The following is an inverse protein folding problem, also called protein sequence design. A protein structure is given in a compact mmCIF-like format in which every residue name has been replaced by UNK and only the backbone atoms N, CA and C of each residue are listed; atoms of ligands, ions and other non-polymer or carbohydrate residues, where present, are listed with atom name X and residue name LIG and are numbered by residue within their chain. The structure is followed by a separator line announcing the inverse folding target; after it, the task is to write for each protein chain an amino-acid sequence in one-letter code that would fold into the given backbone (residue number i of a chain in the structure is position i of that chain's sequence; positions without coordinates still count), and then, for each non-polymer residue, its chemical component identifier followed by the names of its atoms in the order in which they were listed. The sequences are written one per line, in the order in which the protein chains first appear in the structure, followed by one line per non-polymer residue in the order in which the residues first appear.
data_IF_969988580541
#
_entry.id   IF_969988580541
#
_cell.length_a   1.000
_cell.length_b   1.000
_cell.length_c   1.000
_cell.angle_alpha   90.00
_cell.angle_beta   90.00
_cell.angle_gamma   90.00
#
_symmetry.space_group_name_H-M   'P 1'
#
loop_
_entity.id
_entity.type
_entity.pdbx_description
1 polymer ?
#
# COMPACT_ATOMS: atom_id res chain seq x y z
N UNK A 1 -56.59 39.16 -58.90
CA UNK A 1 -56.14 39.73 -59.88
C UNK A 1 -55.03 39.87 -60.66
N UNK A 2 -55.05 39.98 -61.76
CA UNK A 2 -53.76 40.32 -63.04
C UNK A 2 -52.51 40.92 -62.39
N UNK A 3 -51.53 39.84 -63.06
CA UNK A 3 -51.01 39.80 -64.58
C UNK A 3 -49.86 40.10 -64.41
N UNK A 4 -48.94 39.04 -64.99
CA UNK A 4 -48.51 39.09 -65.88
C UNK A 4 -47.24 39.87 -66.72
N UNK A 5 -45.85 39.49 -67.05
CA UNK A 5 -45.67 38.68 -68.10
C UNK A 5 -43.72 39.26 -68.15
N UNK A 6 -42.72 38.66 -68.25
CA UNK A 6 -42.01 38.19 -69.88
C UNK A 6 -42.13 38.96 -70.49
N UNK A 7 -40.29 39.08 -71.38
CA UNK A 7 -39.83 38.72 -72.30
C UNK A 7 -38.27 38.76 -72.05
N UNK A 8 -37.46 38.17 -72.30
CA UNK A 8 -36.69 37.50 -73.29
C UNK A 8 -35.94 38.22 -74.27
N UNK A 9 -34.58 37.78 -74.10
CA UNK A 9 -33.91 38.50 -74.81
C UNK A 9 -32.43 38.27 -74.79
N UNK A 10 -32.36 36.75 -75.70
CA UNK A 10 -31.04 36.23 -76.11
C UNK A 10 -29.63 36.82 -76.88
N UNK A 11 -28.68 36.11 -76.95
CA UNK A 11 -27.62 36.38 -77.86
C UNK A 11 -26.29 37.46 -77.96
N UNK A 12 -25.23 36.97 -77.85
CA UNK A 12 -24.31 35.99 -78.27
C UNK A 12 -22.66 36.34 -78.33
N UNK A 13 -21.93 35.32 -77.99
CA UNK A 13 -20.40 34.92 -78.74
C UNK A 13 -19.64 36.08 -78.42
N UNK A 14 -18.41 35.94 -77.38
CA UNK A 14 -17.05 36.00 -78.18
C UNK A 14 -16.28 35.40 -77.39
N UNK A 15 -15.27 34.45 -78.22
CA UNK A 15 -14.64 33.35 -77.51
C UNK A 15 -13.41 34.52 -77.41
N UNK A 16 -12.66 34.46 -76.15
CA UNK A 16 -11.00 35.04 -75.84
C UNK A 16 -10.37 34.29 -75.20
N UNK A 17 -9.85 33.41 -75.30
CA UNK A 17 -8.44 32.91 -74.47
C UNK A 17 -7.74 33.93 -73.65
N UNK A 18 -7.36 33.16 -72.41
CA UNK A 18 -5.77 33.84 -71.44
C UNK A 18 -5.91 32.90 -70.49
N UNK A 19 -4.83 32.33 -70.92
CA UNK A 19 -4.57 31.73 -69.62
C UNK A 19 -4.27 32.46 -68.06
N UNK A 20 -4.73 31.62 -67.06
CA UNK A 20 -4.40 32.86 -65.72
C UNK A 20 -4.35 31.52 -64.74
N UNK A 21 -2.75 31.59 -64.59
CA UNK A 21 -2.39 30.93 -63.37
C UNK A 21 -3.58 31.12 -62.16
N UNK A 22 -3.73 29.81 -61.47
CA UNK A 22 -4.35 29.44 -59.93
C UNK A 22 -2.82 29.51 -59.40
N UNK A 23 -2.90 30.51 -58.83
CA UNK A 23 -1.73 30.44 -57.30
C UNK A 23 -2.61 29.32 -56.26
N UNK A 24 -2.91 28.08 -56.55
CA UNK A 24 -2.46 27.88 -55.28
C UNK A 24 -2.29 28.31 -53.35
N UNK A 25 -2.70 28.60 -53.17
CA UNK A 25 -2.22 29.38 -52.08
C UNK A 25 -2.66 27.96 -50.77
N UNK A 26 -2.10 27.71 -50.79
CA UNK A 26 -1.75 26.58 -49.66
C UNK A 26 -2.11 27.46 -48.32
N UNK A 27 -2.88 27.07 -47.77
CA UNK A 27 -3.28 27.57 -46.33
C UNK A 27 -2.49 26.89 -45.42
N UNK A 28 -1.19 26.78 -45.15
CA UNK A 28 -0.56 26.65 -44.27
C UNK A 28 -1.22 27.14 -43.02
N UNK A 29 -1.94 25.99 -42.42
CA UNK A 29 -2.50 25.59 -40.93
C UNK A 29 -1.64 25.74 -40.24
N UNK A 30 -0.76 27.19 -39.35
CA UNK A 30 0.64 26.28 -38.37
C UNK A 30 -0.78 25.94 -37.17
N UNK A 31 -0.25 24.29 -37.12
CA UNK A 31 -0.92 23.98 -35.80
C UNK A 31 -0.32 25.44 -34.88
N UNK A 32 -1.62 25.15 -33.70
CA UNK A 32 -0.90 25.98 -32.63
C UNK A 32 0.26 25.13 -32.03
N UNK A 33 0.82 26.20 -31.30
CA UNK A 33 1.87 25.10 -30.56
C UNK A 33 0.73 24.71 -29.29
N UNK A 34 1.14 23.40 -29.34
CA UNK A 34 0.70 22.57 -27.58
C UNK A 34 0.91 23.30 -26.66
N UNK A 35 -0.07 24.07 -26.12
CA UNK A 35 0.28 24.77 -24.60
C UNK A 35 0.88 23.12 -23.86
N UNK A 36 1.72 23.25 -23.17
CA UNK A 36 2.42 22.29 -22.46
C UNK A 36 1.44 22.93 -21.23
N UNK A 37 0.54 21.95 -20.86
CA UNK A 37 -0.20 22.40 -19.56
C UNK A 37 0.92 21.59 -18.52
N UNK A 38 1.02 23.28 -17.98
CA UNK A 38 1.65 23.42 -16.30
C UNK A 38 1.74 21.93 -15.74
N UNK A 39 3.09 21.50 -15.75
CA UNK A 39 2.60 19.94 -14.51
C UNK A 39 2.02 20.28 -13.38
N UNK A 40 1.01 19.62 -12.84
CA UNK A 40 0.54 19.89 -11.61
C UNK A 40 2.22 19.65 -10.43
N UNK A 41 1.83 20.45 -9.59
CA UNK A 41 2.48 20.14 -8.32
C UNK A 41 2.18 20.90 -7.09
N UNK A 42 2.24 20.47 -5.98
CA UNK A 42 1.68 21.01 -4.44
C UNK A 42 2.15 22.43 -4.67
N UNK A 43 0.68 23.23 -4.04
CA UNK A 43 0.94 24.88 -3.64
C UNK A 43 1.56 24.51 -2.46
N UNK A 44 1.91 23.93 -1.49
CA UNK A 44 2.73 24.27 -0.20
C UNK A 44 2.54 22.71 0.45
N UNK A 45 2.80 23.01 1.77
CA UNK A 45 3.30 21.60 2.87
C UNK A 45 2.53 20.32 2.18
N UNK A 46 3.05 19.32 2.59
CA UNK A 46 1.88 18.39 1.71
C UNK A 46 2.34 17.44 3.58
N UNK A 47 0.86 17.14 4.09
CA UNK A 47 0.82 16.29 4.97
C UNK A 47 0.64 15.07 4.47
N UNK A 48 1.47 13.95 5.44
CA UNK A 48 1.12 12.52 5.50
C UNK A 48 0.98 12.29 6.67
N UNK A 49 -0.59 11.72 6.29
CA UNK A 49 -1.48 10.55 7.61
C UNK A 49 -0.81 9.34 8.14
N UNK A 50 -0.21 9.85 9.36
CA UNK A 50 0.27 7.75 9.68
C UNK A 50 -0.69 7.68 10.29
N UNK A 51 -1.69 6.53 10.42
CA UNK A 51 -2.21 6.27 11.05
C UNK A 51 -2.10 5.23 12.35
N UNK A 52 -0.59 5.57 13.08
CA UNK A 52 -0.05 4.45 13.80
C UNK A 52 0.83 5.98 14.86
N UNK A 53 1.34 5.72 16.11
CA UNK A 53 2.15 6.05 16.70
C UNK A 53 3.59 6.74 15.99
N UNK A 54 3.95 7.85 16.77
CA UNK A 54 5.54 8.10 16.21
C UNK A 54 6.29 7.13 17.35
N UNK A 55 7.25 6.49 16.29
CA UNK A 55 8.58 5.30 16.21
C UNK A 55 7.54 3.96 16.13
N UNK A 56 6.61 4.04 15.53
CA UNK A 56 5.76 2.45 15.11
C UNK A 56 6.43 2.14 13.52
N UNK A 57 6.64 1.08 13.56
CA UNK A 57 6.84 0.76 12.12
C UNK A 57 6.70 1.01 11.05
N UNK A 58 5.47 1.85 10.39
CA UNK A 58 4.98 2.84 10.01
C UNK A 58 5.21 3.49 9.44
N UNK A 59 5.28 4.20 10.87
CA UNK A 59 5.83 5.95 11.28
C UNK A 59 7.52 5.85 10.67
N UNK A 60 7.86 4.83 11.08
CA UNK A 60 9.56 4.59 10.88
C UNK A 60 10.06 4.69 9.28
N UNK A 61 8.80 3.93 8.39
CA UNK A 61 9.02 3.57 6.79
C UNK A 61 8.56 5.28 6.56
N UNK A 62 7.60 5.51 7.15
CA UNK A 62 7.03 6.86 6.80
C UNK A 62 8.61 8.14 6.43
N UNK A 63 8.85 7.81 7.34
CA UNK A 63 10.50 9.37 7.86
C UNK A 63 10.98 9.13 7.24
N UNK A 64 11.76 7.88 6.85
CA UNK A 64 12.40 6.88 5.51
C UNK A 64 12.39 7.63 4.24
N UNK A 65 11.17 7.52 4.11
CA UNK A 65 10.43 7.67 2.55
C UNK A 65 10.78 9.02 2.93
N UNK A 66 10.23 10.30 3.52
CA UNK A 66 9.49 11.55 3.48
C UNK A 66 10.63 12.37 3.67
N UNK A 67 11.86 11.92 4.08
CA UNK A 67 13.16 12.71 4.54
C UNK A 67 14.49 12.76 2.98
N UNK A 68 13.65 11.87 2.04
CA UNK A 68 14.48 12.03 0.43
C UNK A 68 12.87 12.56 -0.47
N UNK A 69 11.80 12.88 0.13
CA UNK A 69 10.91 12.72 -0.71
C UNK A 69 10.81 14.21 -1.30
N UNK A 70 11.36 15.07 -0.04
CA UNK A 70 11.36 16.84 -0.61
C UNK A 70 12.16 17.16 -1.93
N UNK A 71 12.83 16.22 -1.90
CA UNK A 71 13.94 16.81 -3.29
C UNK A 71 13.18 16.63 -4.40
N UNK A 72 12.18 15.70 -4.51
CA UNK A 72 11.50 15.33 -5.53
C UNK A 72 10.18 15.61 -5.81
N UNK A 73 9.56 16.16 -4.69
CA UNK A 73 8.80 17.06 -4.48
C UNK A 73 8.50 18.37 -4.55
N UNK A 74 9.19 19.06 -4.27
CA UNK A 74 9.61 20.50 -4.35
C UNK A 74 9.23 21.23 -2.80
N UNK A 75 8.59 20.04 -2.03
CA UNK A 75 7.69 20.66 -0.64
C UNK A 75 7.93 20.25 0.13
N UNK A 76 8.18 20.47 1.37
CA UNK A 76 8.15 19.72 2.54
C UNK A 76 6.70 18.83 2.85
N UNK A 77 7.53 17.59 2.95
CA UNK A 77 6.10 16.21 3.50
C UNK A 77 6.61 16.56 5.16
N UNK A 78 5.18 16.95 6.14
CA UNK A 78 5.18 16.33 7.48
C UNK A 78 4.22 15.63 7.51
N UNK A 79 4.34 14.44 9.04
CA UNK A 79 4.09 13.51 9.06
C UNK A 79 3.25 13.58 10.22
N UNK A 80 1.70 13.24 9.90
CA UNK A 80 0.81 14.01 10.90
C UNK A 80 0.28 12.02 11.49
N UNK A 81 0.70 12.03 12.47
CA UNK A 81 0.31 10.53 13.82
C UNK A 81 -0.37 11.08 14.16
N UNK A 82 -1.93 9.62 13.51
CA UNK A 82 -3.38 9.85 14.35
C UNK A 82 -3.79 8.09 14.76
N UNK A 83 -3.00 8.18 15.80
CA UNK A 83 -3.34 7.02 16.33
C UNK A 83 -4.54 6.66 16.83
N UNK A 84 -4.37 5.17 16.88
CA UNK A 84 -6.11 4.68 17.72
C UNK A 84 -6.74 3.71 16.82
N UNK A 85 -7.93 2.61 17.12
CA UNK A 85 -8.70 1.83 16.70
C UNK A 85 -7.96 1.19 15.86
N UNK A 86 -6.55 0.66 15.76
CA UNK A 86 -5.72 -0.18 15.00
C UNK A 86 -5.66 0.47 13.62
N UNK A 87 -5.86 2.14 13.82
CA UNK A 87 -5.53 2.89 12.41
C UNK A 87 -6.76 3.17 11.93
N UNK A 88 -7.97 2.55 12.18
CA UNK A 88 -9.36 3.43 11.88
C UNK A 88 -9.24 4.63 12.00
N UNK A 89 -8.60 5.48 13.04
CA UNK A 89 -8.59 6.78 13.01
C UNK A 89 -8.30 7.43 12.57
N UNK A 90 -6.79 7.62 12.00
CA UNK A 90 -6.40 8.14 10.96
C UNK A 90 -6.88 8.04 9.75
N UNK A 91 -7.30 6.58 9.35
CA UNK A 91 -7.59 6.32 7.66
C UNK A 91 -9.11 7.32 7.40
N UNK A 92 -9.86 7.25 8.86
CA UNK A 92 -11.24 8.28 8.75
C UNK A 92 -10.73 9.48 8.53
N UNK A 93 -9.99 10.00 8.89
CA UNK A 93 -9.25 11.21 9.09
C UNK A 93 -8.78 11.80 7.61
N UNK A 94 -8.23 11.21 6.62
CA UNK A 94 -7.14 10.65 5.75
C UNK A 94 -8.64 10.88 4.49
N UNK A 95 -9.90 9.85 4.84
CA UNK A 95 -10.52 9.68 3.73
C UNK A 95 -12.23 11.14 3.81
N UNK A 96 -11.63 11.76 5.03
CA UNK A 96 -12.47 13.26 5.26
C UNK A 96 -11.53 13.98 4.69
N UNK A 97 -10.32 14.14 4.51
CA UNK A 97 -9.64 14.76 4.37
C UNK A 97 -9.84 15.84 2.77
N UNK A 98 -9.43 16.91 2.36
CA UNK A 98 -9.96 17.49 1.24
C UNK A 98 -9.13 17.09 0.49
N UNK A 99 -9.72 16.65 -1.17
CA UNK A 99 -9.08 15.75 -1.53
C UNK A 99 -8.06 17.13 -2.96
N UNK A 100 -7.38 17.99 -2.30
CA UNK A 100 -6.58 19.14 -3.15
C UNK A 100 -5.11 18.53 -3.68
N UNK A 101 -5.16 17.65 -3.15
CA UNK A 101 -3.49 16.94 -3.33
C UNK A 101 -2.31 17.56 -2.30
N UNK A 102 -2.39 18.41 -1.05
CA UNK A 102 -1.84 18.56 -0.24
C UNK A 102 -1.72 17.62 1.12
N UNK A 103 -2.94 16.29 1.00
CA UNK A 103 -3.15 15.63 1.79
C UNK A 103 -2.73 14.12 1.42
N UNK A 104 -1.86 13.60 1.72
CA UNK A 104 -1.92 11.70 1.72
C UNK A 104 -2.11 10.99 2.85
N UNK A 105 -1.78 9.97 2.59
CA UNK A 105 -1.60 9.15 3.65
C UNK A 105 -1.11 7.41 3.36
N UNK A 106 -0.50 7.11 4.87
CA UNK A 106 0.05 5.54 4.70
C UNK A 106 -1.02 5.09 4.55
N UNK A 107 -1.27 3.51 4.47
CA UNK A 107 -2.64 2.83 4.73
C UNK A 107 -1.36 1.30 5.01
N UNK A 108 -2.19 0.52 5.80
CA UNK A 108 -1.51 -0.67 5.98
C UNK A 108 -2.27 -1.77 5.49
N UNK A 109 -1.50 -2.64 5.05
CA UNK A 109 -2.72 -4.20 4.24
C UNK A 109 -2.13 -4.97 4.58
N UNK A 110 -2.67 -5.85 5.41
CA UNK A 110 -4.56 -6.01 5.13
C UNK A 110 -5.19 -5.71 6.37
N UNK A 111 -4.89 -4.66 7.22
CA UNK A 111 -5.29 -3.77 8.51
C UNK A 111 -6.30 -2.92 8.10
N UNK A 112 -6.01 -2.08 6.87
CA UNK A 112 -6.86 -1.13 6.29
C UNK A 112 -8.41 -1.80 5.81
N UNK A 113 -8.00 -3.02 5.24
CA UNK A 113 -9.36 -4.10 4.85
C UNK A 113 -9.92 -4.66 5.41
N UNK A 114 -9.39 -5.17 6.53
CA UNK A 114 -10.02 -5.73 8.01
C UNK A 114 -10.93 -4.98 8.41
N UNK A 115 -10.73 -3.46 9.31
CA UNK A 115 -10.64 -2.41 9.51
C UNK A 115 -12.27 -2.56 8.55
N UNK A 116 -12.43 -2.12 7.66
CA UNK A 116 -13.56 -1.90 6.42
C UNK A 116 -14.70 -3.17 7.00
N UNK A 117 -14.43 -4.00 6.87
CA UNK A 117 -15.18 -5.54 6.83
C UNK A 117 -15.55 -5.85 8.45
N UNK A 118 -14.85 -4.79 9.54
CA UNK A 118 -15.28 -4.75 10.78
C UNK A 118 -16.02 -3.18 10.72
N UNK A 119 -16.10 -2.86 10.06
CA UNK A 119 -16.77 -1.12 10.33
C UNK A 119 -16.39 -0.66 11.01
N UNK A 120 -14.92 -0.55 11.69
CA UNK A 120 -14.12 0.10 12.87
C UNK A 120 -14.28 1.89 12.56
N UNK A 121 -14.39 2.20 11.05
CA UNK A 121 -14.29 3.54 10.54
C UNK A 121 -15.36 3.99 9.39
N UNK A 122 -15.19 4.78 9.05
CA UNK A 122 -16.08 5.94 8.02
C UNK A 122 -15.27 5.70 6.89
N UNK A 123 -14.86 5.06 6.50
CA UNK A 123 -14.02 4.93 5.23
C UNK A 123 -14.27 3.71 4.56
N UNK A 124 -14.22 3.28 3.08
CA UNK A 124 -13.75 1.86 2.38
C UNK A 124 -12.92 1.89 1.20
N UNK A 125 -13.00 1.28 0.24
CA UNK A 125 -11.78 1.10 -0.74
C UNK A 125 -11.91 2.36 -1.87
N UNK A 126 -13.03 2.86 -1.73
CA UNK A 126 -13.62 3.34 -2.61
C UNK A 126 -13.30 5.25 -2.31
N UNK A 127 -12.76 5.52 -0.64
CA UNK A 127 -12.44 6.23 -0.14
C UNK A 127 -11.18 7.12 -0.53
N UNK A 128 -10.38 6.16 -1.07
CA UNK A 128 -8.94 6.43 -1.49
C UNK A 128 -8.26 6.44 -2.48
N UNK A 129 -7.36 7.28 -3.34
CA UNK A 129 -7.05 7.68 -4.66
C UNK A 129 -5.23 6.45 -4.46
N UNK A 130 -5.42 5.44 -4.64
CA UNK A 130 -3.88 4.92 -4.67
C UNK A 130 -2.88 5.53 -5.31
N UNK A 131 -1.66 5.77 -5.07
CA UNK A 131 -0.55 6.45 -5.45
C UNK A 131 1.05 5.31 -5.78
N UNK A 132 1.10 4.77 -4.71
CA UNK A 132 2.23 4.09 -4.71
C UNK A 132 1.99 2.69 -3.33
N UNK A 133 2.99 1.79 -4.11
CA UNK A 133 2.87 0.28 -3.15
C UNK A 133 4.43 1.23 -2.54
N UNK A 134 4.62 1.48 -1.35
CA UNK A 134 6.26 1.42 -0.78
C UNK A 134 6.99 0.21 -0.42
N UNK A 135 6.43 -0.93 0.80
CA UNK A 135 7.22 -1.63 1.17
C UNK A 135 6.35 -2.91 1.40
N UNK A 136 6.64 -4.02 0.78
CA UNK A 136 5.88 -5.29 1.17
C UNK A 136 7.10 -6.02 2.17
N UNK A 137 6.19 -6.75 3.25
CA UNK A 137 6.84 -7.38 4.61
C UNK A 137 6.69 -8.80 4.69
N UNK A 138 7.01 -9.97 4.24
CA UNK A 138 6.85 -11.19 4.80
C UNK A 138 6.81 -11.09 6.48
N UNK A 139 5.28 -11.88 6.75
CA UNK A 139 5.26 -12.35 7.65
C UNK A 139 6.17 -13.64 8.27
N UNK A 140 6.50 -13.49 9.36
CA UNK A 140 7.66 -15.07 9.72
C UNK A 140 7.00 -15.19 11.50
N UNK A 141 6.80 -16.47 11.50
CA UNK A 141 6.73 -16.93 12.89
C UNK A 141 7.39 -17.02 14.06
N UNK A 142 7.53 -16.34 15.00
CA UNK A 142 8.58 -16.33 15.91
C UNK A 142 8.07 -16.73 17.03
N UNK A 143 9.60 -17.44 17.66
CA UNK A 143 9.10 -17.93 19.57
C UNK A 143 10.40 -17.38 19.79
N UNK A 144 11.17 -16.82 21.36
CA UNK A 144 11.73 -16.22 22.35
C UNK A 144 12.91 -17.32 21.81
N UNK A 145 14.31 -17.19 22.02
CA UNK A 145 15.98 -17.70 22.00
C UNK A 145 15.56 -18.62 22.81
N UNK A 146 14.71 -18.84 23.52
CA UNK A 146 14.49 -19.42 25.49
C UNK A 146 13.52 -20.07 25.35
N UNK A 147 13.43 -20.48 24.07
CA UNK A 147 11.49 -21.50 23.75
C UNK A 147 12.29 -22.64 23.81
N UNK A 148 11.00 -23.53 24.25
CA UNK A 148 11.36 -24.81 24.14
C UNK A 148 11.69 -25.34 22.51
N UNK A 149 10.91 -24.70 22.10
CA UNK A 149 10.44 -24.90 20.28
C UNK A 149 11.57 -24.66 19.51
N UNK A 150 11.94 -25.66 18.67
CA UNK A 150 13.24 -25.39 17.68
C UNK A 150 12.50 -25.49 16.25
N UNK A 151 11.20 -25.85 16.02
CA UNK A 151 11.09 -26.01 14.90
C UNK A 151 9.38 -25.55 14.73
N UNK A 152 8.63 -25.01 13.38
CA UNK A 152 7.26 -24.26 13.46
C UNK A 152 6.47 -26.11 13.99
N UNK A 153 7.33 -27.65 13.43
CA UNK A 153 6.12 -28.72 13.37
C UNK A 153 6.14 -28.93 15.49
N UNK A 154 7.21 -28.67 16.09
CA UNK A 154 7.07 -28.98 17.49
C UNK A 154 6.01 -28.16 17.93
N UNK A 155 6.23 -26.54 17.85
CA UNK A 155 4.94 -25.84 18.05
C UNK A 155 3.60 -26.19 17.64
N UNK A 156 3.34 -26.68 16.46
CA UNK A 156 2.33 -26.76 15.88
C UNK A 156 1.66 -28.12 16.93
N UNK A 157 2.53 -29.69 16.58
CA UNK A 157 1.88 -30.89 17.17
C UNK A 157 1.83 -30.87 19.17
N UNK A 158 2.74 -29.38 19.69
CA UNK A 158 2.40 -29.22 20.90
C UNK A 158 0.61 -28.30 20.87
N UNK A 159 0.53 -27.41 20.07
CA UNK A 159 -0.61 -26.48 20.37
C UNK A 159 -1.41 -27.68 20.16
N UNK A 160 -1.70 -28.57 18.92
CA UNK A 160 -2.79 -29.64 18.57
C UNK A 160 -2.64 -30.57 19.50
N UNK A 161 -1.72 -31.26 20.86
CA UNK A 161 -2.06 -31.90 22.29
C UNK A 161 -2.63 -31.17 23.16
N UNK A 162 -2.38 -29.91 23.24
CA UNK A 162 -2.65 -29.15 24.06
C UNK A 162 -3.65 -27.59 23.93
N UNK A 163 -4.79 -27.86 23.21
CA UNK A 163 -5.96 -26.91 22.81
C UNK A 163 -6.00 -25.38 23.94
N UNK A 164 -5.52 -24.26 23.13
CA UNK A 164 -5.72 -22.85 23.88
C UNK A 164 -4.63 -22.29 24.84
N UNK A 165 -3.55 -23.79 24.98
CA UNK A 165 -2.22 -23.40 26.11
C UNK A 165 -1.42 -22.40 25.42
N UNK A 166 -1.19 -22.50 24.42
CA UNK A 166 -0.40 -21.37 23.39
C UNK A 166 -0.89 -20.32 23.99
N UNK A 167 0.07 -19.75 23.88
CA UNK A 167 -0.62 -17.94 23.79
C UNK A 167 0.38 -17.26 22.75
N UNK A 168 -0.26 -16.23 21.82
CA UNK A 168 0.67 -15.32 20.97
C UNK A 168 -0.03 -13.89 21.14
N UNK A 169 0.94 -13.40 21.22
CA UNK A 169 1.17 -11.81 21.26
C UNK A 169 0.70 -11.44 20.00
N UNK A 170 0.02 -10.54 19.89
CA UNK A 170 -0.50 -10.04 18.61
C UNK A 170 -0.68 -8.01 18.92
N UNK A 171 -0.39 -7.33 17.43
CA UNK A 171 -0.23 -5.68 17.18
C UNK A 171 -1.49 -5.31 17.06
N UNK A 172 -2.67 -6.07 18.18
CA UNK A 172 -4.28 -5.96 18.02
C UNK A 172 -5.13 -6.27 17.91
N UNK A 173 -6.15 -6.45 17.75
CA UNK A 173 -7.12 -7.64 17.28
C UNK A 173 -7.03 -7.28 16.12
N UNK A 174 -7.59 -8.22 15.19
CA UNK A 174 -7.57 -8.10 13.72
C UNK A 174 -6.24 -7.49 12.58
N UNK A 175 -5.45 -6.60 13.64
CA UNK A 175 -3.99 -6.48 12.76
C UNK A 175 -2.98 -7.33 12.13
N UNK A 176 -2.85 -6.99 11.65
CA UNK A 176 -1.87 -8.05 10.37
C UNK A 176 -0.77 -9.01 11.28
N UNK A 177 -0.69 -9.15 12.34
CA UNK A 177 0.21 -9.43 12.76
C UNK A 177 -0.76 -10.94 13.51
N UNK A 178 -2.11 -10.44 14.52
CA UNK A 178 -3.13 -11.58 14.57
C UNK A 178 -3.77 -12.28 13.73
N UNK A 179 -4.08 -11.58 12.11
CA UNK A 179 -4.47 -12.15 11.34
C UNK A 179 -3.56 -13.20 10.99
N UNK A 180 -2.14 -12.88 11.00
CA UNK A 180 -1.08 -14.23 10.38
C UNK A 180 -0.85 -15.05 11.13
N UNK A 181 -1.04 -14.97 12.79
CA UNK A 181 -0.97 -15.76 13.79
C UNK A 181 -2.43 -17.08 13.58
N UNK A 182 -3.33 -16.21 13.17
CA UNK A 182 -5.17 -16.89 13.32
C UNK A 182 -4.90 -17.56 12.00
N UNK A 183 -4.12 -17.38 10.54
CA UNK A 183 -4.15 -18.30 10.14
C UNK A 183 -3.20 -19.05 9.53
N UNK A 184 -2.20 -19.31 10.67
CA UNK A 184 -1.37 -20.44 10.87
C UNK A 184 -2.26 -21.45 11.75
N UNK A 185 -2.80 -20.90 12.70
CA UNK A 185 -3.72 -21.67 12.97
C UNK A 185 -4.75 -22.21 12.64
N UNK A 186 -5.47 -21.81 11.21
CA UNK A 186 -6.35 -22.35 10.95
C UNK A 186 -5.91 -23.30 9.93
N UNK A 187 -4.91 -22.87 9.40
CA UNK A 187 -4.30 -23.89 8.03
C UNK A 187 -3.50 -24.72 9.09
N UNK A 188 -2.82 -24.99 9.92
CA UNK A 188 -2.61 -26.08 10.88
C UNK A 188 -3.45 -27.03 11.53
N UNK A 189 -4.19 -26.31 11.88
CA UNK A 189 -5.46 -26.78 12.62
C UNK A 189 -5.20 -26.81 14.37
N UNK A 190 -4.58 -25.96 14.90
CA UNK A 190 -4.63 -25.89 16.73
C UNK A 190 -5.48 -24.77 16.58
N UNK A 191 -5.66 -24.56 18.36
CA UNK A 191 -6.14 -23.61 18.72
C UNK A 191 -5.17 -23.30 19.94
N UNK A 192 -5.15 -21.68 20.42
CA UNK A 192 -4.35 -21.05 21.08
C UNK A 192 -5.42 -19.96 21.48
N UNK A 193 -4.04 -19.05 22.70
CA UNK A 193 -4.93 -18.01 22.99
C UNK A 193 -4.30 -16.52 22.77
N UNK A 194 -5.40 -15.50 21.89
CA UNK A 194 -4.74 -14.41 21.56
C UNK A 194 -4.53 -13.35 22.90
N UNK A 195 -3.22 -12.67 22.81
CA UNK A 195 -2.90 -11.71 23.71
C UNK A 195 -2.41 -10.68 22.79
N UNK A 196 -3.65 -9.77 22.87
CA UNK A 196 -3.78 -8.13 22.04
C UNK A 196 -2.47 -7.15 22.53
N UNK A 197 -1.75 -6.40 22.54
CA UNK A 197 -0.87 -5.49 23.08
C UNK A 197 -1.11 -4.01 22.01
N UNK A 198 -0.88 -2.80 22.55
CA UNK A 198 -0.78 -1.74 21.61
C UNK A 198 -0.19 -1.13 20.63
N UNK A 199 0.66 -2.23 20.37
CA UNK A 199 1.57 -2.26 18.90
C UNK A 199 2.38 -3.19 18.63
N UNK A 200 3.56 -3.57 17.67
CA UNK A 200 4.18 -4.68 17.13
C UNK A 200 5.22 -4.86 18.13
N UNK A 201 6.27 -3.47 18.68
CA UNK A 201 7.20 -3.43 19.88
C UNK A 201 6.73 -3.76 21.44
N UNK A 202 5.47 -3.56 21.76
CA UNK A 202 5.32 -4.12 23.07
C UNK A 202 4.73 -5.75 22.88
N UNK A 203 4.44 -6.35 21.35
CA UNK A 203 3.89 -7.32 21.18
C UNK A 203 5.33 -7.94 21.31
N UNK A 204 6.30 -7.53 20.54
CA UNK A 204 7.67 -8.30 20.60
C UNK A 204 8.51 -8.57 22.11
N UNK A 205 8.10 -7.25 23.11
CA UNK A 205 8.74 -7.15 23.82
C UNK A 205 8.26 -8.58 24.97
N UNK A 206 6.71 -8.91 25.22
CA UNK A 206 6.06 -9.55 25.22
C UNK A 206 6.61 -10.95 25.40
N UNK A 207 6.80 -11.25 23.88
CA UNK A 207 7.67 -12.41 23.43
C UNK A 207 9.15 -12.85 23.87
N UNK A 208 9.74 -11.88 23.66
CA UNK A 208 11.11 -12.11 24.93
C UNK A 208 11.19 -12.51 26.07
N UNK A 209 10.41 -11.48 26.71
CA UNK A 209 9.89 -11.59 28.40
C UNK A 209 9.30 -13.36 28.68
N UNK A 210 9.11 -13.82 27.76
CA UNK A 210 8.56 -15.18 27.61
C UNK A 210 7.15 -15.57 28.71
N UNK A 211 6.49 -13.88 27.89
CA UNK A 211 4.84 -13.71 28.99
C UNK A 211 4.02 -14.31 27.69
N UNK A 212 4.59 -14.93 26.54
CA UNK A 212 3.76 -15.58 25.60
C UNK A 212 4.84 -16.32 24.94
N UNK A 213 4.48 -17.61 24.03
CA UNK A 213 5.13 -18.90 23.63
C UNK A 213 5.55 -18.20 22.46
N UNK A 214 4.75 -17.83 20.97
CA UNK A 214 5.04 -17.19 19.88
C UNK A 214 4.30 -15.96 19.43
N UNK A 215 4.41 -15.14 17.91
CA UNK A 215 4.36 -14.05 17.86
C UNK A 215 4.15 -14.46 16.16
N UNK A 216 3.54 -13.46 15.17
CA UNK A 216 4.02 -13.19 14.28
C UNK A 216 3.98 -12.27 13.61
N UNK A 217 5.23 -11.35 13.21
CA UNK A 217 5.76 -10.12 13.07
C UNK A 217 6.45 -10.18 11.60
N UNK A 218 6.79 -8.93 11.14
CA UNK A 218 8.08 -8.77 10.20
C UNK A 218 9.78 -8.94 10.45
N UNK A 219 10.26 -9.53 9.39
CA UNK A 219 11.70 -9.14 10.05
C UNK A 219 12.02 -7.84 10.23
N UNK A 220 11.64 -6.64 9.74
CA UNK A 220 12.19 -5.17 9.93
C UNK A 220 11.59 -5.14 11.74
N UNK A 221 10.45 -5.48 11.82
CA UNK A 221 10.22 -5.58 13.39
C UNK A 221 10.91 -5.82 14.65
N UNK A 222 12.36 -6.70 13.96
CA UNK A 222 12.62 -6.99 14.92
C UNK A 222 14.18 -7.46 15.11
N UNK A 223 14.74 -6.99 13.79
CA UNK A 223 16.20 -7.07 13.33
C UNK A 223 17.37 -6.47 14.31
N UNK A 224 17.11 -5.36 15.02
CA UNK A 224 17.69 -5.00 16.03
C UNK A 224 17.85 -6.04 17.27
N UNK A 225 17.22 -6.92 17.66
CA UNK A 225 17.19 -7.66 18.86
C UNK A 225 16.79 -9.20 18.07
N UNK A 226 17.16 -9.42 17.18
CA UNK A 226 17.22 -10.84 16.30
C UNK A 226 18.03 -12.13 17.25
N UNK A 227 18.97 -11.92 17.90
CA UNK A 227 19.33 -12.62 18.69
C UNK A 227 18.78 -12.79 19.45
N UNK A 228 17.56 -12.81 20.31
CA UNK A 228 16.77 -12.58 21.38
C UNK A 228 15.82 -13.29 20.75
N UNK A 229 15.36 -13.66 19.45
CA UNK A 229 14.49 -14.81 18.58
C UNK A 229 14.79 -15.63 17.91
N UNK A 230 14.04 -16.70 17.58
CA UNK A 230 14.21 -17.71 16.57
C UNK A 230 12.86 -17.51 15.40
N UNK A 231 13.22 -17.60 14.46
CA UNK A 231 12.10 -17.66 13.63
C UNK A 231 12.20 -19.19 13.30
N UNK A 232 10.36 -19.66 13.28
CA UNK A 232 10.50 -21.35 13.17
C UNK A 232 9.68 -21.25 11.80
N UNK A 233 9.65 -20.49 10.79
CA UNK A 233 8.76 -20.90 9.59
C UNK A 233 8.22 -19.25 9.08
N UNK A 234 8.30 -19.05 7.60
CA UNK A 234 8.08 -18.00 7.09
C UNK A 234 6.70 -17.98 6.37
N UNK A 235 5.77 -16.83 5.95
CA UNK A 235 4.76 -16.85 5.33
C UNK A 235 4.96 -16.47 3.60
N UNK A 236 5.65 -17.56 3.35
CA UNK A 236 6.30 -16.64 1.41
C UNK A 236 6.23 -18.12 1.00
N UNK A 237 6.55 -17.79 -0.56
CA UNK A 237 6.20 -18.97 -1.73
C UNK A 237 7.83 -19.61 -1.61
N UNK A 238 8.87 -19.17 -1.18
CA UNK A 238 9.97 -18.90 -1.25
C UNK A 238 10.86 -19.17 -0.08
N UNK A 239 11.98 -19.61 0.66
CA UNK A 239 12.59 -19.49 1.81
C UNK A 239 13.11 -17.61 1.54
N UNK A 240 13.22 -17.11 2.36
CA UNK A 240 13.55 -15.38 2.32
C UNK A 240 15.11 -15.62 2.56
N UNK A 241 15.81 -14.71 2.01
CA UNK A 241 17.01 -14.55 2.34
C UNK A 241 17.46 -14.45 3.60
N UNK A 242 16.85 -13.01 4.37
CA UNK A 242 17.53 -13.25 5.85
C UNK A 242 17.47 -14.24 6.50
N UNK A 243 16.84 -15.62 6.54
CA UNK A 243 16.52 -16.38 6.87
C UNK A 243 16.43 -17.82 6.12
N UNK A 244 17.68 -17.98 5.46
CA UNK A 244 17.60 -19.05 4.82
C UNK A 244 17.24 -20.49 5.40
N UNK A 245 17.30 -21.45 6.25
CA UNK A 245 17.67 -22.30 7.08
C UNK A 245 15.65 -22.07 7.91
N UNK A 246 15.05 -20.88 7.46
CA UNK A 246 13.45 -21.53 7.96
C UNK A 246 12.65 -21.71 7.03
N UNK A 247 11.75 -23.06 7.22
CA UNK A 247 11.01 -23.24 6.28
C UNK A 247 9.91 -22.19 5.74
N UNK A 248 9.51 -22.18 4.43
CA UNK A 248 7.78 -21.87 4.61
C UNK A 248 6.91 -22.57 5.13
N UNK A 249 5.82 -21.67 5.35
CA UNK A 249 4.72 -22.42 6.15
C UNK A 249 4.07 -23.83 5.00
N UNK A 250 3.90 -23.25 3.54
CA UNK A 250 3.88 -24.00 2.71
C UNK A 250 4.69 -25.15 1.58
N UNK A 251 6.17 -25.13 2.62
CA UNK A 251 7.04 -26.74 2.84
C UNK A 251 6.44 -27.52 3.99
N UNK A 252 6.26 -26.91 4.91
CA UNK A 252 5.88 -27.74 5.99
C UNK A 252 3.83 -28.19 6.15
N UNK A 253 3.48 -27.95 4.37
CA UNK A 253 1.85 -28.11 4.26
C UNK A 253 1.07 -27.17 4.87
N UNK A 254 1.56 -26.51 5.63
CA UNK A 254 0.03 -25.50 6.58
C UNK A 254 0.08 -24.39 5.40
N UNK A 255 0.56 -24.01 5.15
CA UNK A 255 -0.28 -22.58 3.75
C UNK A 255 0.90 -21.97 2.93
N UNK A 256 0.58 -22.35 2.01
CA UNK A 256 1.46 -22.25 0.90
C UNK A 256 1.52 -21.23 -0.24
N UNK A 257 0.77 -19.73 1.02
CA UNK A 257 0.68 -18.55 -0.31
C UNK A 257 1.46 -17.63 0.60
N UNK A 258 1.74 -16.21 0.03
CA UNK A 258 2.37 -14.99 0.77
C UNK A 258 1.75 -14.89 1.68
N UNK A 259 1.90 -14.39 3.02
CA UNK A 259 1.34 -13.50 4.04
C UNK A 259 2.07 -12.60 3.79
N UNK A 260 1.41 -11.35 4.44
CA UNK A 260 2.83 -10.10 5.19
C UNK A 260 2.08 -9.05 5.19
N UNK A 261 2.68 -8.12 5.15
CA UNK A 261 1.97 -6.75 5.42
C UNK A 261 2.49 -5.93 3.98
N UNK A 262 1.66 -4.70 3.63
CA UNK A 262 2.18 -4.11 2.56
C UNK A 262 1.89 -2.37 3.07
N UNK A 263 2.30 -1.52 2.89
CA UNK A 263 2.25 0.18 2.71
C UNK A 263 2.06 0.93 1.89
N UNK A 264 0.75 1.38 1.62
CA UNK A 264 0.88 1.87 0.39
C UNK A 264 0.71 3.08 1.12
N UNK A 265 0.68 4.48 -0.23
CA UNK A 265 1.04 5.76 -0.41
C UNK A 265 -0.51 6.43 -1.17
N UNK A 266 -1.97 6.59 -0.68
CA UNK A 266 -2.63 6.64 -1.08
C UNK A 266 -2.91 8.14 -1.22
N UNK A 267 -4.21 9.16 -1.70
CA UNK A 267 -4.52 10.09 -1.15
C UNK A 267 -6.21 9.84 -1.11
N UNK A 268 -7.31 11.28 -0.27
CA UNK A 268 -8.32 11.11 -0.35
C UNK A 268 -9.02 10.85 -1.75
N UNK A 269 -10.24 10.59 -1.59
CA UNK A 269 -11.08 10.17 -2.98
C UNK A 269 -11.37 11.54 -3.61
N UNK A 270 -11.46 11.82 -4.87
CA UNK A 270 -11.80 13.23 -6.09
C UNK A 270 -10.28 13.69 -5.85
N UNK A 271 -8.40 13.35 -5.50
CA UNK A 271 -7.77 14.38 -5.60
C UNK A 271 -7.32 13.67 -7.19
N UNK A 272 -6.92 15.27 -7.48
CA UNK A 272 -6.89 15.57 -9.05
C UNK A 272 -5.53 14.62 -9.58
N UNK A 273 -6.22 13.69 -10.52
CA UNK A 273 -5.00 12.86 -11.37
C UNK A 273 -3.92 12.71 -11.86
N UNK A 274 -4.03 14.41 -12.15
CA UNK A 274 -2.60 15.26 -11.92
C UNK A 274 -1.39 14.81 -11.18
N UNK A 275 -2.04 15.50 -9.83
CA UNK A 275 -1.64 15.12 -8.65
C UNK A 275 -1.47 13.77 -8.11
N UNK A 276 -1.67 12.36 -9.10
CA UNK A 276 -1.55 11.37 -8.39
C UNK A 276 -0.77 10.70 -9.34
N UNK A 277 -0.71 11.49 -10.49
CA UNK A 277 0.37 11.12 -11.33
C UNK A 277 1.87 11.61 -10.96
N UNK A 278 1.70 13.25 -10.71
CA UNK A 278 2.65 13.80 -10.02
C UNK A 278 3.84 13.08 -8.86
N UNK A 279 3.25 12.60 -8.04
CA UNK A 279 3.10 11.70 -7.10
C UNK A 279 3.84 10.30 -6.94
N UNK A 280 2.87 9.56 -7.53
CA UNK A 280 3.36 8.64 -8.60
C UNK A 280 4.78 8.23 -8.73
N UNK A 281 5.34 9.52 -10.00
CA UNK A 281 6.32 9.76 -10.60
C UNK A 281 7.77 10.13 -9.73
N UNK A 282 7.23 10.91 -8.33
CA UNK A 282 7.89 11.61 -7.07
C UNK A 282 8.62 10.77 -6.24
N UNK A 283 7.66 9.86 -5.82
CA UNK A 283 8.16 8.40 -5.25
C UNK A 283 8.77 7.12 -5.88
N UNK A 284 8.47 6.48 -7.14
CA UNK A 284 9.15 6.09 -7.77
C UNK A 284 10.49 6.53 -7.68
N UNK A 285 10.90 7.84 -8.08
CA UNK A 285 12.22 8.55 -8.38
C UNK A 285 12.98 8.54 -6.52
N UNK A 286 12.11 8.57 -5.83
CA UNK A 286 12.77 8.49 -3.93
C UNK A 286 13.32 7.13 -4.18
N UNK A 287 11.50 6.01 -4.57
CA UNK A 287 12.54 4.61 -4.40
C UNK A 287 13.82 4.25 -5.40
N UNK A 288 14.32 4.96 -6.02
CA UNK A 288 15.25 4.30 -7.33
C UNK A 288 16.49 5.82 -6.88
N UNK A 289 16.61 6.61 -5.61
CA UNK A 289 17.86 7.14 -5.28
C UNK A 289 18.70 6.25 -4.09
N UNK A 290 20.12 6.58 -4.89
CA UNK A 290 20.86 5.74 -4.08
C UNK A 290 20.78 5.86 -2.57
N UNK A 291 20.40 6.91 -2.23
CA UNK A 291 21.23 6.78 -0.81
C UNK A 291 19.79 6.85 -0.01
N UNK A 292 17.97 6.66 -0.80
CA UNK A 292 17.26 6.35 0.12
C UNK A 292 17.48 4.88 0.08
N UNK A 293 17.68 4.37 -0.71
CA UNK A 293 18.19 2.73 -1.04
C UNK A 293 19.24 2.38 0.63
N UNK A 294 20.32 2.80 0.36
CA UNK A 294 21.14 2.76 1.81
C UNK A 294 20.32 3.09 3.06
N UNK A 295 19.31 3.92 2.72
CA UNK A 295 18.81 4.19 3.92
C UNK A 295 17.72 2.76 4.36
N UNK A 296 17.35 2.83 3.57
CA UNK A 296 16.47 1.42 3.39
C UNK A 296 17.06 0.03 4.26
N UNK A 297 17.93 -0.11 3.18
CA UNK A 297 18.78 -1.46 3.35
C UNK A 297 18.80 -1.21 5.16
N UNK A 298 19.62 -0.37 5.63
CA UNK A 298 20.03 -0.25 6.76
C UNK A 298 18.78 -0.20 8.21
N UNK A 299 17.49 0.66 7.18
CA UNK A 299 16.44 0.52 8.09
C UNK A 299 15.73 -1.39 8.10
N UNK A 300 16.63 -2.30 7.08
CA UNK A 300 15.58 -3.16 7.02
C UNK A 300 14.70 -3.39 6.61
N UNK A 301 14.22 -2.45 5.48
CA UNK A 301 12.80 -1.86 4.18
C UNK A 301 13.19 -3.12 3.35
N UNK A 302 12.30 -3.81 2.97
CA UNK A 302 11.49 -4.16 1.95
C UNK A 302 11.14 -3.72 0.57
N UNK A 303 11.76 -2.54 0.10
CA UNK A 303 10.76 -1.64 -0.92
C UNK A 303 11.07 -2.20 -1.92
N UNK A 304 9.22 -2.00 -2.33
CA UNK A 304 8.79 -2.88 -3.37
C UNK A 304 7.57 -1.58 -4.25
N UNK A 305 7.96 -0.63 -5.17
CA UNK A 305 7.10 0.28 -6.05
C UNK A 305 6.42 -0.47 -6.97
N UNK A 306 5.03 0.01 -7.01
CA UNK A 306 3.89 -0.38 -7.75
C UNK A 306 3.54 1.00 -7.93
N UNK A 307 2.96 0.94 -9.48
CA UNK A 307 2.45 2.45 -9.55
C UNK A 307 0.89 2.14 -9.13
N UNK A 308 0.05 3.48 -9.30
CA UNK A 308 -1.40 3.17 -8.82
C UNK A 308 -2.12 2.68 -9.62
N UNK A 309 -1.99 1.57 -10.40
CA UNK A 309 -3.03 0.60 -10.62
C UNK A 309 -2.37 0.26 -10.41
N UNK A 310 -0.99 -1.02 -10.31
CA UNK A 310 -1.04 -2.14 -9.25
C UNK A 310 -1.06 -2.32 -7.91
N UNK A 311 -0.48 -0.78 -7.03
CA UNK A 311 -1.47 -0.34 -5.77
C UNK A 311 -2.49 -0.63 -5.68
N UNK A 312 -3.44 -0.27 -6.39
CA UNK A 312 -4.78 -0.35 -6.13
C UNK A 312 -5.50 -2.04 -6.58
N UNK A 313 -4.53 -2.64 -7.13
CA UNK A 313 -5.20 -4.09 -7.77
C UNK A 313 -4.79 -4.84 -6.27
N UNK A 314 -3.68 -4.32 -5.89
CA UNK A 314 -2.85 -5.07 -4.44
C UNK A 314 -4.32 -4.64 -3.44
N UNK A 315 -5.03 -3.64 -3.38
CA UNK A 315 -5.48 -2.58 -2.07
C UNK A 315 -6.96 -4.08 -2.65
N UNK A 316 -7.66 -3.99 -3.26
CA UNK A 316 -8.72 -4.79 -3.85
C UNK A 316 -8.19 -6.31 -3.31
N UNK A 317 -7.03 -6.79 -4.22
CA UNK A 317 -6.72 -8.11 -3.59
C UNK A 317 -6.84 -8.33 -2.19
N UNK A 318 -6.13 -7.37 -1.35
CA UNK A 318 -6.29 -7.71 0.00
C UNK A 318 -7.65 -7.45 0.32
N UNK A 319 -8.30 -6.78 0.12
CA UNK A 319 -9.85 -6.48 0.81
C UNK A 319 -10.59 -7.73 0.34
N UNK A 320 -10.62 -8.35 -0.77
CA UNK A 320 -11.47 -9.78 -0.90
C UNK A 320 -10.67 -10.88 0.15
N UNK A 321 -9.19 -10.91 0.20
CA UNK A 321 -8.70 -11.33 1.16
C UNK A 321 -9.45 -11.64 2.38
N UNK A 322 -9.52 -10.57 2.75
CA UNK A 322 -10.18 -10.04 4.08
C UNK A 322 -11.58 -10.55 4.25
N UNK A 323 -12.13 -10.02 3.28
CA UNK A 323 -14.05 -10.36 2.91
C UNK A 323 -14.29 -11.77 3.12
N UNK A 324 -13.22 -13.16 2.24
CA UNK A 324 -13.37 -14.16 2.13
C UNK A 324 -13.16 -15.34 3.04
N UNK A 325 -11.84 -14.40 3.44
CA UNK A 325 -10.59 -15.58 4.52
C UNK A 325 -11.13 -15.20 6.05
N UNK A 326 -11.13 -13.75 6.46
CA UNK A 326 -11.06 -13.15 8.19
C UNK A 326 -12.75 -14.38 8.49
N UNK A 327 -13.78 -13.69 8.13
CA UNK A 327 -14.81 -14.57 8.73
C UNK A 327 -14.84 -16.23 9.06
N UNK A 328 -13.71 -16.53 8.25
CA UNK A 328 -14.05 -17.99 8.36
C UNK A 328 -12.70 -18.77 9.56
N UNK A 329 -11.27 -17.65 9.25
CA UNK A 329 -10.38 -18.09 10.07
C UNK A 329 -10.85 -17.44 11.54
N UNK A 330 -11.40 -16.65 11.88
CA UNK A 330 -12.11 -15.84 13.33
C UNK A 330 -13.34 -16.42 13.54
N UNK A 331 -13.82 -17.76 13.08
CA UNK A 331 -14.43 -18.24 13.78
C UNK A 331 -14.23 -19.11 14.81
#
# INVERSE_FOLDING_TARGET
MKKNRLILGAIACSVALLACFTACKEKNTAAAPAQETAEWKPSGTVNMIVAYKAGSGTDNTARVLTSYAEKYIGQHVVIDNKEGGSGSIGWTALAKSKPDGLTLGFINLPTFCSNIIDNLGSYTVESIEPIANHVVETSVVLVSAKSQFNSLKELVDYAKANPKKLKASTNGNKASNHIGSQLLAHSAGFEYTAIPYGGTADQLLALRQGEVDFSVAKVADFTSFASELKVLGTFDTKRIPEYPDSPTLGELGYYPNWYGSARCIVAPKGTPKAAIEFYAKAFKAVMEDPEYIAAGEKAHMTTEYKDPAATGALINQQYDFCKNTLAEIFK
#
